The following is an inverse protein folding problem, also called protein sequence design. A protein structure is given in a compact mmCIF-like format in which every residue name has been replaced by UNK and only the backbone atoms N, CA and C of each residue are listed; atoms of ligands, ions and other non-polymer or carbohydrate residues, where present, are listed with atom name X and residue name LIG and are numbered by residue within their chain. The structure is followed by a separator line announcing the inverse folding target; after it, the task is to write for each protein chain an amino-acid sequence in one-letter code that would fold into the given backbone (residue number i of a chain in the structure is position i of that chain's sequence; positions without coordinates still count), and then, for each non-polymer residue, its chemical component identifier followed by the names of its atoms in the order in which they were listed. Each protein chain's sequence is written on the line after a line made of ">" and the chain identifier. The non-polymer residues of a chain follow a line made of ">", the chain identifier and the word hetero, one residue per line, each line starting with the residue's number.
data_IF_808793449316
#
_entry.id   IF_808793449316
#
_cell.length_a   1.000
_cell.length_b   1.000
_cell.length_c   1.000
_cell.angle_alpha   90.00
_cell.angle_beta   90.00
_cell.angle_gamma   90.00
#
_symmetry.space_group_name_H-M   'P 1'
#
loop_
_entity.id
_entity.type
_entity.pdbx_description
1 polymer ?
#
# COMPACT_ATOMS: atom_id res chain seq x y z
N UNK A 1 7.30 19.06 -15.40
CA UNK A 1 6.27 19.00 -14.80
C UNK A 1 6.20 17.36 -14.41
N UNK A 2 5.67 17.40 -12.97
CA UNK A 2 4.86 15.74 -12.75
C UNK A 2 4.18 15.08 -13.79
N UNK A 3 4.37 13.76 -14.02
CA UNK A 3 3.24 12.99 -14.68
C UNK A 3 2.23 13.45 -14.04
N UNK A 4 0.56 12.95 -14.99
CA UNK A 4 -0.74 13.44 -14.55
C UNK A 4 -0.96 15.06 -14.12
N UNK A 5 -0.18 15.94 -14.15
CA UNK A 5 -0.26 17.02 -14.25
C UNK A 5 -0.81 17.64 -15.23
N UNK A 6 -1.41 19.01 -15.62
CA UNK A 6 -1.37 19.78 -16.98
C UNK A 6 -0.32 19.95 -17.03
N UNK A 7 0.24 20.64 -18.50
CA UNK A 7 1.09 21.36 -19.07
C UNK A 7 1.16 23.07 -18.24
N UNK A 8 2.18 23.37 -18.20
CA UNK A 8 2.62 25.10 -17.79
C UNK A 8 1.86 25.39 -19.27
N UNK A 9 1.57 27.11 -18.87
CA UNK A 9 2.25 27.96 -20.52
C UNK A 9 3.02 28.14 -21.16
N UNK A 10 3.44 27.23 -21.84
CA UNK A 10 4.30 27.50 -22.76
C UNK A 10 4.91 29.24 -23.12
N UNK A 11 6.15 30.06 -22.56
CA UNK A 11 6.18 31.31 -23.31
C UNK A 11 7.74 30.99 -23.95
N UNK A 12 8.06 31.97 -24.99
CA UNK A 12 9.02 32.44 -25.95
C UNK A 12 9.80 33.35 -25.42
N UNK A 13 10.92 33.33 -25.99
CA UNK A 13 12.06 34.82 -26.02
C UNK A 13 12.39 34.64 -27.21
N UNK A 14 12.83 36.00 -27.27
CA UNK A 14 13.06 36.93 -28.72
C UNK A 14 14.69 37.22 -28.59
N UNK A 15 15.40 37.17 -29.38
CA UNK A 15 16.68 38.30 -29.54
C UNK A 15 16.61 38.90 -31.23
N UNK A 16 17.03 39.75 -30.99
CA UNK A 16 17.62 41.22 -32.34
C UNK A 16 16.13 42.13 -32.29
N UNK A 17 15.57 41.43 -34.07
CA UNK A 17 14.60 42.79 -34.37
C UNK A 17 13.18 42.54 -33.58
N UNK A 18 12.58 43.04 -33.33
CA UNK A 18 11.16 42.82 -32.50
C UNK A 18 10.66 42.01 -33.60
N UNK A 19 9.35 41.48 -33.39
CA UNK A 19 8.30 40.61 -34.42
C UNK A 19 7.31 40.97 -34.57
N UNK A 20 6.92 41.11 -35.66
CA UNK A 20 5.40 41.39 -36.19
C UNK A 20 4.49 40.26 -36.88
N UNK A 21 4.15 40.15 -35.29
CA UNK A 21 3.37 38.68 -35.12
C UNK A 21 3.63 38.31 -33.93
N UNK A 22 2.86 36.59 -33.90
CA UNK A 22 3.08 35.93 -32.78
C UNK A 22 3.50 34.32 -33.33
N UNK A 23 4.54 34.19 -32.58
CA UNK A 23 4.94 32.75 -32.69
C UNK A 23 3.59 31.47 -32.02
N UNK A 24 3.65 30.73 -33.72
CA UNK A 24 2.92 29.31 -32.65
C UNK A 24 3.72 28.16 -31.79
N UNK A 25 3.25 27.55 -30.35
CA UNK A 25 4.23 27.05 -29.33
C UNK A 25 3.21 25.75 -29.42
N UNK A 26 4.10 24.90 -30.20
CA UNK A 26 3.57 23.26 -29.85
C UNK A 26 4.13 22.53 -29.03
N UNK A 27 3.24 21.70 -28.10
CA UNK A 27 3.46 20.28 -27.55
C UNK A 27 3.15 19.57 -27.78
N UNK A 28 3.78 18.39 -27.75
CA UNK A 28 2.83 16.70 -28.20
C UNK A 28 2.30 16.63 -26.80
N UNK A 29 2.51 16.73 -26.02
CA UNK A 29 2.31 16.08 -24.76
C UNK A 29 0.99 16.68 -23.78
N UNK A 30 0.40 15.56 -23.10
CA UNK A 30 -0.63 16.16 -22.71
C UNK A 30 -0.80 15.59 -21.34
N UNK A 31 -1.87 15.77 -20.68
CA UNK A 31 -1.69 15.32 -18.50
C UNK A 31 -1.29 13.87 -18.61
N UNK A 32 -1.98 13.31 -19.27
CA UNK A 32 -1.37 11.66 -19.13
C UNK A 32 -0.14 11.09 -20.09
N UNK A 33 0.65 12.31 -20.86
CA UNK A 33 1.81 11.86 -21.65
C UNK A 33 2.75 10.96 -20.11
N UNK A 34 3.41 9.89 -20.99
CA UNK A 34 4.26 8.95 -19.90
C UNK A 34 5.19 10.15 -19.23
N UNK A 35 6.39 9.69 -18.25
CA UNK A 35 7.30 10.35 -17.86
C UNK A 35 8.38 10.21 -18.92
N UNK A 36 9.42 11.12 -19.16
CA UNK A 36 10.08 11.75 -20.53
C UNK A 36 10.45 13.02 -20.75
N UNK A 37 10.74 13.12 -21.77
CA UNK A 37 11.25 14.32 -22.61
C UNK A 37 10.58 14.69 -23.52
N UNK A 38 9.55 15.59 -23.88
CA UNK A 38 8.56 16.32 -25.28
C UNK A 38 9.30 17.31 -25.64
N UNK A 39 9.45 17.82 -27.16
CA UNK A 39 9.93 18.68 -28.03
C UNK A 39 8.59 19.75 -27.74
N UNK A 40 9.17 21.24 -27.22
CA UNK A 40 8.37 21.99 -27.72
C UNK A 40 8.60 23.08 -29.15
N UNK A 41 7.85 22.88 -29.97
CA UNK A 41 8.20 23.32 -31.38
C UNK A 41 7.70 25.23 -30.98
N UNK A 42 8.69 26.05 -31.64
CA UNK A 42 8.29 27.13 -32.03
C UNK A 42 7.81 27.69 -33.65
N UNK A 43 6.83 27.63 -34.20
CA UNK A 43 6.71 28.09 -35.46
C UNK A 43 6.38 29.24 -36.04
N UNK A 44 6.04 29.43 -36.90
CA UNK A 44 6.05 30.44 -37.95
C UNK A 44 4.39 31.63 -37.29
N UNK A 45 3.30 30.74 -37.04
CA UNK A 45 2.28 31.35 -36.21
C UNK A 45 1.81 33.02 -37.28
N UNK A 46 1.62 33.31 -36.62
CA UNK A 46 0.98 35.10 -37.37
C UNK A 46 2.45 35.86 -37.76
N UNK A 47 3.61 35.55 -37.52
CA UNK A 47 4.78 36.02 -37.68
C UNK A 47 5.34 36.56 -39.00
N UNK A 48 5.35 38.26 -39.45
CA UNK A 48 5.43 38.67 -41.13
C UNK A 48 6.73 38.58 -41.51
N UNK A 49 7.81 38.49 -40.32
CA UNK A 49 9.45 38.81 -40.86
C UNK A 49 10.14 37.83 -41.51
N UNK A 50 10.82 37.84 -42.68
CA UNK A 50 11.30 37.63 -43.39
C UNK A 50 12.42 36.70 -42.88
N UNK A 51 13.41 36.70 -41.95
CA UNK A 51 14.51 36.02 -41.83
C UNK A 51 13.98 35.80 -40.27
N UNK A 52 13.45 34.72 -39.54
CA UNK A 52 13.30 34.07 -38.35
C UNK A 52 14.06 33.14 -38.58
N UNK A 53 14.62 32.58 -37.09
CA UNK A 53 14.74 31.41 -36.51
C UNK A 53 14.30 30.62 -35.53
N UNK A 54 13.72 29.55 -35.58
CA UNK A 54 13.23 29.46 -34.38
C UNK A 54 14.21 27.85 -33.57
N UNK A 55 13.87 28.51 -32.65
CA UNK A 55 14.80 27.38 -31.54
C UNK A 55 13.23 26.02 -30.55
N UNK A 56 13.84 25.25 -30.85
CA UNK A 56 12.69 24.28 -30.02
C UNK A 56 13.49 24.29 -28.46
N UNK A 57 12.69 24.50 -27.90
CA UNK A 57 12.66 23.78 -26.01
C UNK A 57 12.61 22.57 -25.47
N UNK A 58 12.06 22.25 -24.62
CA UNK A 58 11.85 20.86 -23.67
C UNK A 58 10.75 21.06 -22.71
N UNK A 59 9.93 20.32 -22.40
CA UNK A 59 9.32 19.12 -21.53
C UNK A 59 9.48 18.56 -20.68
N UNK A 60 10.06 18.07 -19.41
CA UNK A 60 10.43 17.23 -18.59
C UNK A 60 9.02 16.87 -17.78
N UNK A 61 8.74 15.97 -18.33
CA UNK A 61 8.01 15.07 -17.47
C UNK A 61 8.82 14.07 -16.48
N UNK A 62 8.09 14.49 -15.24
CA UNK A 62 8.99 13.47 -14.11
C UNK A 62 7.85 12.57 -13.40
N UNK A 63 8.49 11.28 -12.23
CA UNK A 63 7.67 10.52 -11.71
C UNK A 63 6.88 11.29 -10.98
N UNK A 64 5.48 11.07 -10.99
CA UNK A 64 4.61 11.26 -9.57
C UNK A 64 4.60 10.46 -8.32
N UNK A 65 4.74 11.15 -7.18
CA UNK A 65 4.79 10.18 -5.72
C UNK A 65 3.47 9.28 -5.92
N UNK A 66 3.95 7.75 -5.31
CA UNK A 66 2.80 7.11 -4.97
C UNK A 66 3.31 6.56 -3.51
N UNK A 67 2.53 6.70 -2.38
CA UNK A 67 2.67 6.07 -1.65
C UNK A 67 1.80 4.71 -1.48
N UNK A 68 2.06 3.53 -1.07
CA UNK A 68 1.84 2.40 -0.78
C UNK A 68 1.84 1.72 0.72
N UNK A 69 0.73 1.59 1.57
CA UNK A 69 0.73 1.74 2.94
C UNK A 69 0.51 -0.21 3.14
N UNK A 70 1.09 -0.75 3.87
CA UNK A 70 0.65 -2.38 4.52
C UNK A 70 -0.77 -2.11 5.56
N UNK A 71 -0.74 -1.00 6.10
CA UNK A 71 -2.07 -1.12 6.90
C UNK A 71 -1.50 -1.68 8.67
N UNK A 72 -2.56 -1.53 9.46
CA UNK A 72 -2.78 -2.27 11.03
C UNK A 72 -3.48 -3.05 10.99
N UNK A 73 -3.42 -4.30 11.87
CA UNK A 73 -4.13 -5.50 11.65
C UNK A 73 -3.98 -5.99 13.32
N UNK A 74 -4.79 -6.95 13.71
CA UNK A 74 -4.66 -7.63 15.04
C UNK A 74 -5.41 -8.73 15.11
N UNK A 75 -4.64 -9.70 15.78
CA UNK A 75 -5.27 -10.69 15.66
C UNK A 75 -4.87 -11.97 16.94
N UNK A 76 -5.61 -12.66 18.11
CA UNK A 76 -5.42 -13.59 18.94
C UNK A 76 -4.32 -14.16 18.77
N UNK A 77 -3.54 -14.68 19.52
CA UNK A 77 -2.46 -15.92 19.80
C UNK A 77 -3.31 -17.16 19.17
N UNK A 78 -2.97 -17.79 18.41
CA UNK A 78 -3.72 -19.41 17.92
C UNK A 78 -4.61 -19.12 16.46
N UNK A 79 -4.48 -17.51 16.54
CA UNK A 79 -5.51 -17.58 15.28
C UNK A 79 -4.71 -17.48 13.81
N UNK A 80 -5.50 -17.96 13.16
CA UNK A 80 -5.08 -17.67 11.67
C UNK A 80 -4.13 -16.27 11.33
N UNK A 81 -3.61 -16.64 10.51
CA UNK A 81 -2.92 -15.11 9.94
C UNK A 81 -3.88 -13.97 9.11
N UNK A 82 -3.77 -12.76 9.54
CA UNK A 82 -4.89 -11.84 8.70
C UNK A 82 -4.23 -11.94 7.16
N UNK A 83 -4.91 -11.88 5.97
CA UNK A 83 -4.99 -11.35 5.26
C UNK A 83 -4.30 -9.81 4.82
N UNK A 84 -2.74 -9.85 4.63
CA UNK A 84 -2.43 -7.91 4.25
C UNK A 84 -3.03 -7.35 2.70
N UNK A 85 -3.28 -6.26 2.70
CA UNK A 85 -3.62 -5.58 1.85
C UNK A 85 -2.94 -4.38 1.39
N UNK A 86 -2.78 -3.99 0.51
CA UNK A 86 -1.99 -2.69 0.36
C UNK A 86 -2.98 -1.58 0.36
N UNK A 87 -2.64 -0.52 0.48
CA UNK A 87 -3.32 1.06 0.63
C UNK A 87 -2.63 1.73 -0.32
N UNK A 88 -3.55 2.64 -1.12
CA UNK A 88 -2.61 3.08 -2.35
C UNK A 88 -3.34 4.47 -2.06
N UNK A 89 -1.98 5.67 -2.25
CA UNK A 89 -2.41 6.71 -2.33
C UNK A 89 -1.29 7.75 -3.07
N UNK A 90 -1.96 8.65 -4.03
CA UNK A 90 -1.32 9.22 -5.43
C UNK A 90 -1.85 8.79 -6.58
N UNK A 91 -2.64 7.97 -7.00
CA UNK A 91 -2.85 7.93 -8.04
C UNK A 91 -3.23 8.77 -8.98
N UNK A 92 -2.38 9.50 -10.37
CA UNK A 92 -2.99 10.29 -10.95
C UNK A 92 -4.02 9.79 -12.12
N UNK A 93 -4.95 10.70 -12.75
CA UNK A 93 -5.51 10.45 -13.91
C UNK A 93 -6.88 9.38 -13.72
N UNK A 94 -6.99 9.19 -12.44
CA UNK A 94 -7.93 7.99 -12.20
C UNK A 94 -7.60 6.35 -12.25
N UNK A 95 -6.16 6.61 -12.47
CA UNK A 95 -5.41 5.10 -12.48
C UNK A 95 -5.69 4.29 -11.03
N UNK A 96 -5.32 3.23 -10.96
CA UNK A 96 -4.91 2.21 -9.99
C UNK A 96 -4.18 1.57 -10.07
N UNK A 97 -4.34 0.00 -8.97
CA UNK A 97 -3.15 -0.69 -8.91
C UNK A 97 -2.86 -1.57 -10.03
N UNK A 98 -4.02 -0.93 -11.21
CA UNK A 98 -3.54 -1.79 -12.55
C UNK A 98 -2.40 -1.24 -13.20
N UNK A 99 -2.07 -0.35 -13.20
CA UNK A 99 -0.60 0.42 -13.68
C UNK A 99 0.28 -0.27 -12.94
N UNK A 100 1.01 -1.18 -11.72
CA UNK A 100 1.78 -1.67 -11.52
C UNK A 100 2.24 -2.25 -11.97
N UNK A 101 3.83 -2.24 -12.51
CA UNK A 101 4.17 -3.55 -13.11
C UNK A 101 4.75 -4.78 -12.42
N UNK A 102 4.99 -4.46 -11.36
CA UNK A 102 5.04 -5.25 -10.18
C UNK A 102 4.26 -5.09 -8.86
N UNK A 103 3.62 -6.16 -8.46
CA UNK A 103 2.31 -5.81 -7.20
C UNK A 103 3.85 -6.23 -5.90
N UNK A 104 3.12 -4.55 -4.98
CA UNK A 104 3.81 -5.30 -4.09
C UNK A 104 3.78 -6.73 -3.05
N UNK A 105 5.21 -7.14 -2.35
CA UNK A 105 5.05 -7.81 -1.46
C UNK A 105 4.73 -7.75 -0.43
N UNK A 106 4.38 -8.04 0.72
CA UNK A 106 4.33 -8.01 2.40
C UNK A 106 5.12 -9.44 2.89
N UNK A 107 5.89 -8.83 4.46
CA UNK A 107 6.66 -9.84 4.71
C UNK A 107 6.35 -9.02 6.16
N UNK A 108 5.77 -10.22 7.27
CA UNK A 108 5.80 -9.97 8.58
C UNK A 108 6.43 -11.40 9.52
N UNK A 109 7.05 -11.08 10.70
CA UNK A 109 8.16 -12.28 11.39
C UNK A 109 7.10 -13.15 12.09
N UNK A 110 5.92 -12.46 12.33
CA UNK A 110 4.56 -13.19 13.29
C UNK A 110 4.17 -14.84 12.42
N UNK A 111 3.99 -15.67 13.20
CA UNK A 111 2.75 -16.51 12.76
C UNK A 111 1.67 -16.88 13.59
N UNK A 112 0.57 -17.99 13.50
CA UNK A 112 -0.60 -18.43 14.01
C UNK A 112 -0.35 -18.65 15.62
N UNK A 113 1.16 -19.06 15.85
CA UNK A 113 1.96 -19.30 17.26
C UNK A 113 2.73 -17.96 17.85
N UNK A 114 2.51 -17.34 17.17
CA UNK A 114 3.30 -16.05 17.73
C UNK A 114 2.43 -15.30 19.10
N UNK A 115 3.81 -14.88 20.26
CA UNK A 115 3.35 -14.34 21.38
C UNK A 115 3.01 -13.26 20.81
N UNK A 116 1.62 -12.79 22.31
CA UNK A 116 1.61 -11.19 22.25
C UNK A 116 2.31 -10.49 22.12
N UNK A 117 2.54 -9.75 21.56
CA UNK A 117 3.49 -8.51 21.01
C UNK A 117 3.02 -7.73 19.48
N UNK A 118 3.69 -6.38 19.19
CA UNK A 118 3.46 -5.57 18.28
C UNK A 118 4.33 -6.25 17.04
N UNK A 119 4.28 -6.56 15.95
CA UNK A 119 5.29 -7.00 15.07
C UNK A 119 5.15 -6.28 14.12
N UNK A 120 6.10 -6.01 13.01
CA UNK A 120 6.21 -4.85 11.83
C UNK A 120 5.75 -5.63 10.77
N UNK A 121 5.13 -5.30 10.26
CA UNK A 121 4.14 -5.06 8.67
C UNK A 121 4.74 -4.35 7.23
N UNK A 122 5.95 -4.66 7.02
CA UNK A 122 6.66 -4.89 5.56
C UNK A 122 6.03 -4.81 4.18
N UNK A 123 6.12 -3.59 3.51
CA UNK A 123 5.92 -3.56 2.13
C UNK A 123 6.73 -3.70 0.88
N UNK A 124 7.25 -3.84 0.63
CA UNK A 124 8.14 -3.72 -0.76
C UNK A 124 7.91 -4.57 -2.49
N UNK A 125 9.05 -3.86 -3.00
CA UNK A 125 9.08 -4.67 -4.46
C UNK A 125 8.13 -4.03 -5.15
N UNK A 126 7.13 -2.94 -5.26
CA UNK A 126 5.73 -2.58 -6.42
C UNK A 126 6.92 -2.08 -7.62
N UNK A 127 6.40 -1.54 -8.57
CA UNK A 127 7.03 -1.18 -9.73
C UNK A 127 6.21 -0.58 -10.59
N UNK A 128 6.27 0.54 -11.21
CA UNK A 128 5.42 1.63 -11.74
C UNK A 128 6.22 2.49 -12.96
N UNK A 129 6.30 2.77 -13.99
CA UNK A 129 7.05 3.63 -15.28
C UNK A 129 6.77 5.17 -14.21
N UNK A 130 5.30 5.60 -14.18
CA UNK A 130 5.13 6.45 -14.09
C UNK A 130 5.30 7.71 -12.82
N UNK A 131 5.28 6.54 -11.72
CA UNK A 131 5.48 6.91 -10.79
C UNK A 131 6.78 6.29 -9.51
N UNK A 132 7.10 7.33 -8.61
CA UNK A 132 7.94 7.37 -7.41
C UNK A 132 7.34 6.91 -6.42
N UNK A 133 7.92 5.41 -6.01
CA UNK A 133 7.07 4.40 -5.23
C UNK A 133 7.86 4.75 -3.51
N UNK A 134 7.07 4.87 -2.86
CA UNK A 134 6.99 5.17 -1.26
C UNK A 134 6.40 4.40 -0.57
N UNK A 135 6.97 3.53 0.94
CA UNK A 135 6.51 2.82 1.09
C UNK A 135 6.29 3.19 3.03
N UNK A 136 4.69 2.82 3.35
CA UNK A 136 4.95 2.76 4.53
C UNK A 136 4.61 1.51 5.32
N UNK A 137 5.38 1.46 6.77
CA UNK A 137 4.89 -0.02 7.23
C UNK A 137 3.77 -0.09 8.18
N UNK A 138 3.27 -1.33 8.08
CA UNK A 138 1.69 -1.17 9.35
C UNK A 138 2.44 -2.31 10.13
N UNK A 139 1.57 -2.25 11.05
CA UNK A 139 1.59 -3.45 12.39
C UNK A 139 0.70 -4.50 12.94
N UNK A 140 1.26 -6.03 12.65
CA UNK A 140 -0.03 -6.85 13.22
C UNK A 140 0.14 -6.88 14.75
N UNK A 141 -0.85 -6.44 15.75
CA UNK A 141 -1.07 -6.86 17.41
C UNK A 141 -1.27 -7.63 17.42
N UNK A 142 -0.22 -8.69 18.09
CA UNK A 142 -1.22 -10.17 18.54
C UNK A 142 -1.13 -10.09 19.92
N UNK A 143 -3.04 -10.17 20.25
CA UNK A 143 -3.23 -10.44 21.64
C UNK A 143 -3.36 -11.47 22.58
N UNK A 144 -2.97 -11.72 23.50
CA UNK A 144 -3.44 -12.79 24.46
C UNK A 144 -5.40 -13.58 24.01
N UNK A 145 -4.78 -14.95 23.71
CA UNK A 145 -6.01 -15.80 23.57
C UNK A 145 -6.97 -15.85 25.09
N UNK A 146 -8.32 -15.96 24.29
CA UNK A 146 -9.11 -16.16 25.31
C UNK A 146 -8.68 -17.48 26.59
N UNK A 147 -9.25 -16.94 27.92
CA UNK A 147 -8.64 -17.94 28.72
C UNK A 147 -9.74 -18.97 28.72
N UNK A 148 -9.70 -20.28 29.06
CA UNK A 148 -10.20 -21.17 29.01
C UNK A 148 -10.15 -21.76 30.61
N UNK A 149 -11.00 -21.68 31.77
CA UNK A 149 -11.06 -22.33 32.59
C UNK A 149 -11.76 -23.41 33.06
N UNK A 150 -10.99 -24.69 33.23
CA UNK A 150 -11.74 -25.94 33.72
C UNK A 150 -11.45 -26.55 34.89
N UNK A 151 -12.88 -26.80 35.77
CA UNK A 151 -12.70 -26.81 36.88
C UNK A 151 -13.50 -28.15 37.12
N UNK A 152 -12.70 -29.53 37.71
CA UNK A 152 -12.86 -30.45 38.10
C UNK A 152 -14.44 -30.49 39.07
N UNK A 153 -15.48 -31.49 39.13
CA UNK A 153 -16.48 -31.32 39.65
C UNK A 153 -16.20 -32.29 41.40
N UNK A 154 -16.85 -31.67 42.61
CA UNK A 154 -16.37 -32.14 43.22
C UNK A 154 -17.29 -33.53 43.70
N UNK A 155 -17.10 -34.98 44.50
CA UNK A 155 -17.64 -35.90 44.42
C UNK A 155 -17.63 -36.25 46.02
N UNK A 156 -18.46 -37.32 46.17
CA UNK A 156 -18.47 -37.82 47.42
C UNK A 156 -18.83 -39.46 47.80
N UNK A 157 -18.54 -40.25 48.24
CA UNK A 157 -18.63 -41.84 48.18
C UNK A 157 -18.44 -42.39 49.59
N UNK A 158 -19.32 -43.54 49.75
CA UNK A 158 -19.05 -43.96 51.44
C UNK A 158 -17.85 -44.78 51.52
N UNK A 159 -17.48 -45.17 52.03
CA UNK A 159 -16.17 -45.90 52.38
C UNK A 159 -16.63 -47.91 51.61
N UNK A 160 -15.62 -47.85 50.62
CA UNK A 160 -16.10 -49.69 50.07
C UNK A 160 -17.17 -49.57 48.76
N UNK A 161 -17.40 -48.40 48.22
CA UNK A 161 -18.34 -48.23 47.23
C UNK A 161 -16.86 -47.87 46.08
N UNK A 162 -17.22 -48.08 44.78
CA UNK A 162 -16.59 -48.01 43.67
C UNK A 162 -16.77 -46.06 43.72
N UNK A 163 -15.55 -45.64 42.78
CA UNK A 163 -15.21 -44.29 42.34
C UNK A 163 -16.72 -43.89 41.48
N UNK A 164 -17.27 -42.50 41.57
CA UNK A 164 -18.12 -41.99 40.68
C UNK A 164 -17.62 -41.63 38.98
N UNK A 165 -18.61 -41.68 38.42
CA UNK A 165 -17.38 -40.93 36.90
C UNK A 165 -17.18 -39.85 36.77
N UNK A 166 -16.12 -39.47 36.84
CA UNK A 166 -15.34 -38.04 37.29
C UNK A 166 -15.83 -36.98 35.93
N UNK A 167 -16.36 -35.52 36.26
CA UNK A 167 -16.44 -34.70 35.33
C UNK A 167 -16.02 -33.56 35.46
N UNK A 168 -16.29 -32.71 34.68
CA UNK A 168 -15.36 -31.22 34.66
C UNK A 168 -16.47 -30.41 33.96
N UNK A 169 -16.36 -28.98 34.42
CA UNK A 169 -17.29 -27.68 33.49
C UNK A 169 -15.95 -27.09 33.13
N UNK A 170 -16.14 -26.19 31.86
CA UNK A 170 -15.17 -25.28 31.11
C UNK A 170 -16.15 -23.83 31.69
N UNK A 171 -14.95 -22.60 31.38
CA UNK A 171 -15.97 -21.53 31.75
C UNK A 171 -14.66 -20.75 30.91
N UNK A 172 -15.49 -20.01 29.71
CA UNK A 172 -14.93 -18.61 29.12
C UNK A 172 -14.48 -19.49 27.98
N UNK A 173 -13.49 -19.05 26.71
CA UNK A 173 -13.35 -19.66 25.62
C UNK A 173 -13.54 -21.37 25.72
N UNK A 174 -14.30 -21.51 23.70
CA UNK A 174 -14.09 -23.35 23.83
C UNK A 174 -13.21 -23.90 24.15
N UNK A 175 -13.13 -24.96 24.80
CA UNK A 175 -12.38 -26.21 24.97
C UNK A 175 -11.45 -26.86 23.73
N UNK A 176 -10.62 -26.35 23.30
CA UNK A 176 -9.74 -27.65 22.32
C UNK A 176 -9.23 -28.87 23.19
N UNK A 177 -10.15 -29.69 22.40
CA UNK A 177 -9.38 -31.36 23.01
C UNK A 177 -10.43 -31.57 24.33
N UNK A 178 -10.41 -32.65 25.33
CA UNK A 178 -10.34 -33.48 26.05
C UNK A 178 -9.47 -33.52 27.18
N UNK A 179 -9.56 -32.90 28.77
CA UNK A 179 -8.84 -33.01 29.67
C UNK A 179 -9.13 -34.59 30.54
N UNK A 180 -7.41 -34.79 30.51
CA UNK A 180 -7.61 -35.91 31.66
C UNK A 180 -7.97 -35.95 33.34
N UNK A 181 -9.08 -36.11 33.58
CA UNK A 181 -9.58 -36.87 35.38
C UNK A 181 -8.58 -37.79 35.62
N UNK A 182 -7.81 -37.37 36.67
CA UNK A 182 -7.19 -38.26 37.30
C UNK A 182 -7.88 -38.45 38.97
N UNK A 183 -7.95 -39.41 39.89
CA UNK A 183 -7.73 -39.28 41.17
C UNK A 183 -7.03 -39.85 42.13
N UNK A 184 -6.27 -39.07 42.92
CA UNK A 184 -5.03 -39.37 43.62
C UNK A 184 -5.47 -40.32 44.82
#
# INVERSE_FOLDING_TARGET
>A
RQYGDENPVFEFETEGAALDGTPEIVCSAVANSPVGSYTIEVKQGSIKNYNVHFESGSLVITKAPLSISAGNYTKKQGDAMPVFKASYAGFKNGEDESVLTKQPVFSCEANEASAPAEYAVTISGADAENYEISYEQGHLTVVEADAVVVRAKSYSRQYGDENPVFEFETEGAALDGTPEIVCS
#
